data_IF_297663256050
#
_entry.id   IF_297663256050
#
_cell.length_a   1.000
_cell.length_b   1.000
_cell.length_c   1.000
_cell.angle_alpha   90.00
_cell.angle_beta   90.00
_cell.angle_gamma   90.00
#
_symmetry.space_group_name_H-M   'P 1'
#
loop_
_entity.id
_entity.type
_entity.pdbx_description
1 polymer ?
#
# COMPACT_ATOMS: atom_id res chain seq x y z
N UNK A 1 10.56 3.24 26.79
CA UNK A 1 9.08 3.75 25.58
C UNK A 1 9.80 4.37 24.59
N UNK A 2 10.15 5.81 24.71
CA UNK A 2 11.17 6.53 23.79
C UNK A 2 11.53 5.95 22.36
N UNK A 3 12.68 4.53 22.57
CA UNK A 3 13.35 4.35 21.06
C UNK A 3 12.66 3.00 20.74
N UNK A 4 11.53 2.78 21.31
CA UNK A 4 10.15 2.20 20.45
C UNK A 4 9.60 2.83 19.64
N UNK A 5 9.03 3.90 20.30
CA UNK A 5 8.23 5.05 19.28
C UNK A 5 8.61 5.14 18.14
N UNK A 6 10.27 5.74 18.52
CA UNK A 6 10.78 6.42 17.06
C UNK A 6 11.10 5.52 16.07
N UNK A 7 11.21 4.57 16.41
CA UNK A 7 11.48 3.26 15.35
C UNK A 7 10.03 3.52 14.49
N UNK A 8 9.00 3.08 15.42
CA UNK A 8 7.50 2.67 15.03
C UNK A 8 6.89 3.77 14.30
N UNK A 9 7.51 5.18 14.92
CA UNK A 9 7.33 6.51 13.94
C UNK A 9 7.91 6.35 12.64
N UNK A 10 9.01 6.58 12.60
CA UNK A 10 10.12 6.36 11.27
C UNK A 10 9.34 5.09 10.67
N UNK A 11 8.86 4.03 10.54
CA UNK A 11 8.84 3.12 10.17
C UNK A 11 7.29 3.08 9.49
N UNK A 12 6.37 3.52 9.97
CA UNK A 12 5.04 4.31 9.41
C UNK A 12 5.19 5.18 8.57
N UNK A 13 6.22 6.41 8.70
CA UNK A 13 6.47 6.93 7.76
C UNK A 13 6.91 6.81 6.67
N UNK A 14 7.78 5.51 6.72
CA UNK A 14 8.75 5.06 5.85
C UNK A 14 7.69 4.19 4.83
N UNK A 15 6.90 3.15 4.99
CA UNK A 15 5.62 2.41 4.65
C UNK A 15 4.67 3.50 3.89
N UNK A 16 4.55 4.47 4.43
CA UNK A 16 3.39 5.34 4.09
C UNK A 16 4.35 6.11 2.66
N UNK A 17 5.17 6.35 2.53
CA UNK A 17 5.85 6.64 1.56
C UNK A 17 5.88 5.76 0.23
N UNK A 18 6.18 4.67 0.81
CA UNK A 18 6.38 3.53 0.03
C UNK A 18 5.45 2.85 -0.44
N UNK A 19 4.07 3.09 0.12
CA UNK A 19 2.63 2.64 0.12
C UNK A 19 2.13 3.06 -1.20
N UNK A 20 2.64 4.96 -1.28
CA UNK A 20 2.18 5.72 -2.19
C UNK A 20 3.10 5.35 -3.01
N UNK A 21 4.27 5.34 -3.30
CA UNK A 21 4.84 5.33 -4.76
C UNK A 21 4.41 3.62 -5.18
N UNK A 22 4.20 2.97 -4.32
CA UNK A 22 3.70 1.09 -4.99
C UNK A 22 2.56 1.38 -5.53
N UNK A 23 1.52 1.85 -4.92
CA UNK A 23 -0.16 2.30 -5.68
C UNK A 23 -0.05 3.19 -7.01
N UNK A 24 0.80 4.34 -7.09
CA UNK A 24 1.07 4.88 -8.18
C UNK A 24 2.15 3.82 -9.21
N UNK A 25 2.60 3.59 -8.96
CA UNK A 25 3.63 2.34 -9.49
C UNK A 25 2.81 0.92 -10.12
N UNK A 26 1.46 0.85 -9.51
CA UNK A 26 -0.10 0.07 -10.10
C UNK A 26 -0.15 0.87 -11.00
N UNK A 27 -0.01 -0.28 -12.51
CA UNK A 27 -0.58 0.49 -13.98
C UNK A 27 -2.16 0.67 -13.96
N UNK A 28 -2.21 1.98 -14.05
CA UNK A 28 -3.62 2.55 -14.02
C UNK A 28 -4.29 1.50 -15.28
N UNK A 29 -5.49 0.33 -14.79
CA UNK A 29 -5.68 -0.48 -15.67
C UNK A 29 -6.92 -0.26 -15.61
N UNK A 30 -7.01 0.82 -16.73
CA UNK A 30 -8.59 0.72 -17.44
C UNK A 30 -9.45 1.80 -17.33
N UNK A 31 -9.50 2.67 -17.84
CA UNK A 31 -10.44 4.12 -17.52
C UNK A 31 -10.77 5.19 -18.86
N UNK A 32 -10.09 4.40 -20.03
CA UNK A 32 -10.45 5.51 -21.82
C UNK A 32 -11.88 4.80 -21.18
N UNK A 33 -12.35 5.70 -22.12
CA UNK A 33 -13.74 5.30 -22.86
C UNK A 33 -13.93 4.36 -23.89
N UNK A 34 -13.08 3.44 -24.25
CA UNK A 34 -13.03 2.51 -24.98
C UNK A 34 -13.01 1.52 -24.32
N UNK A 35 -12.27 1.40 -22.94
CA UNK A 35 -12.54 -0.09 -22.59
C UNK A 35 -13.65 0.05 -21.62
N UNK A 36 -14.71 0.96 -21.55
CA UNK A 36 -15.62 1.52 -20.89
C UNK A 36 -17.45 0.88 -21.55
N UNK A 37 -16.53 1.05 -23.33
CA UNK A 37 -17.70 0.98 -24.15
C UNK A 37 -17.09 -0.62 -25.08
N UNK A 38 -16.55 -1.25 -24.41
CA UNK A 38 -16.26 -2.78 -25.04
C UNK A 38 -14.94 -3.17 -26.30
N UNK A 39 -14.54 -1.78 -26.17
CA UNK A 39 -13.31 -2.11 -27.09
C UNK A 39 -11.73 -2.63 -26.71
N UNK A 40 -11.76 -4.06 -26.07
CA UNK A 40 -10.77 -4.80 -25.27
C UNK A 40 -10.43 -6.28 -25.63
N UNK A 41 -11.42 -6.83 -26.81
CA UNK A 41 -11.07 -8.15 -27.04
C UNK A 41 -9.62 -8.95 -27.23
N UNK A 42 -8.43 -7.55 -27.29
CA UNK A 42 -7.17 -7.80 -27.86
C UNK A 42 -6.24 -7.53 -27.56
N UNK A 43 -6.08 -6.43 -26.74
CA UNK A 43 -4.98 -5.70 -25.79
C UNK A 43 -4.38 -6.04 -24.75
N UNK A 44 -5.12 -7.31 -24.08
CA UNK A 44 -4.10 -7.86 -22.51
C UNK A 44 -3.12 -8.71 -22.51
N UNK A 45 -2.74 -9.30 -23.77
CA UNK A 45 -1.87 -10.28 -23.89
C UNK A 45 -0.30 -9.81 -23.63
N UNK A 46 0.10 -8.38 -23.51
CA UNK A 46 1.03 -7.46 -23.37
C UNK A 46 1.75 -7.38 -22.23
N UNK A 47 0.73 -7.39 -21.09
CA UNK A 47 1.21 -6.90 -19.63
C UNK A 47 1.65 -7.83 -18.97
N UNK A 48 2.60 -7.96 -18.23
CA UNK A 48 3.50 -8.79 -17.38
C UNK A 48 2.81 -9.68 -16.18
N UNK A 49 1.83 -10.52 -16.52
CA UNK A 49 0.65 -10.17 -15.65
C UNK A 49 1.52 -11.05 -13.97
N UNK A 50 2.73 -11.39 -14.29
CA UNK A 50 3.86 -11.77 -13.10
C UNK A 50 4.41 -10.75 -12.15
N UNK A 51 4.42 -9.81 -13.10
CA UNK A 51 4.90 -8.38 -12.00
C UNK A 51 3.47 -7.79 -11.77
N UNK A 52 2.60 -7.73 -11.84
CA UNK A 52 1.44 -6.89 -11.55
C UNK A 52 1.15 -7.64 -10.12
N UNK A 53 0.76 -8.75 -10.37
CA UNK A 53 0.24 -10.28 -9.57
C UNK A 53 1.98 -10.15 -8.21
N UNK A 54 2.71 -9.54 -8.39
CA UNK A 54 3.57 -9.47 -7.47
C UNK A 54 3.79 -8.27 -6.51
N UNK A 55 3.84 -7.14 -7.71
CA UNK A 55 3.18 -5.67 -7.26
C UNK A 55 2.09 -5.76 -6.05
N UNK A 56 1.24 -6.38 -6.79
CA UNK A 56 -0.28 -6.33 -5.32
C UNK A 56 -0.09 -6.93 -4.65
N UNK A 57 1.03 -8.39 -4.32
CA UNK A 57 1.19 -8.91 -2.91
C UNK A 57 1.88 -8.11 -2.22
N UNK A 58 3.17 -7.51 -2.76
CA UNK A 58 3.89 -6.72 -1.91
C UNK A 58 2.99 -5.73 -1.22
N UNK A 59 2.56 -4.75 -2.08
CA UNK A 59 1.58 -3.96 -1.75
C UNK A 59 0.64 -4.03 -0.43
N UNK A 60 -0.08 -5.57 -0.45
CA UNK A 60 -0.80 -5.87 0.12
C UNK A 60 -0.35 -6.28 1.80
N UNK A 61 0.88 -6.78 1.23
CA UNK A 61 1.75 -7.07 2.59
C UNK A 61 2.59 -5.66 3.30
N UNK A 62 2.69 -4.80 2.75
CA UNK A 62 3.50 -3.44 3.24
C UNK A 62 1.98 -2.96 4.26
N UNK A 63 0.68 -2.82 3.29
CA UNK A 63 -0.33 -2.15 4.06
C UNK A 63 -0.66 -2.64 5.63
N UNK A 64 -0.73 -4.41 5.59
CA UNK A 64 -1.10 -4.75 6.51
C UNK A 64 -0.12 -4.26 8.18
N UNK A 65 1.56 -4.18 7.70
CA UNK A 65 2.31 -3.67 8.38
C UNK A 65 1.92 -2.17 8.78
N UNK A 66 1.95 -1.83 7.51
CA UNK A 66 1.60 0.19 7.70
C UNK A 66 -0.09 0.39 9.10
N UNK A 67 -0.27 -0.55 8.80
CA UNK A 67 -2.24 -0.43 9.70
C UNK A 67 -1.60 -0.99 10.88
N UNK A 68 -0.79 -2.30 11.28
CA UNK A 68 -0.33 -2.64 12.47
C UNK A 68 0.42 -1.79 13.41
N UNK A 69 1.56 -1.08 12.60
CA UNK A 69 2.01 0.09 12.95
C UNK A 69 1.03 1.17 13.40
N UNK A 70 -0.05 1.36 12.78
CA UNK A 70 -0.52 2.95 13.57
C UNK A 70 -1.43 1.60 14.70
N UNK A 71 -2.36 0.98 14.25
CA UNK A 71 -2.78 0.16 15.90
C UNK A 71 -1.57 0.20 17.22
N UNK A 72 -0.49 -0.27 16.63
CA UNK A 72 0.05 -0.36 17.83
C UNK A 72 0.82 1.08 18.32
N UNK A 73 1.16 2.26 17.76
CA UNK A 73 1.63 3.52 18.00
C UNK A 73 0.10 4.03 18.86
N UNK A 74 -0.96 3.86 18.27
CA UNK A 74 -2.67 4.00 18.86
C UNK A 74 -2.44 3.98 19.98
N UNK A 75 -2.50 2.11 20.50
CA UNK A 75 -2.36 1.61 21.89
C UNK A 75 -1.50 2.26 22.60
N UNK A 76 -0.17 2.04 22.72
CA UNK A 76 1.22 3.16 23.30
C UNK A 76 0.97 4.58 23.57
N UNK A 77 0.19 4.94 22.61
CA UNK A 77 -0.23 6.31 23.05
C UNK A 77 -1.41 6.88 24.00
N UNK A 78 -2.57 5.85 23.75
CA UNK A 78 -3.64 5.47 24.61
C UNK A 78 -3.57 5.23 25.95
N UNK A 79 -2.48 3.81 26.19
CA UNK A 79 -1.37 3.72 27.39
C UNK A 79 -1.14 4.68 28.43
N UNK A 80 -0.46 5.24 27.44
CA UNK A 80 0.93 6.29 27.95
C UNK A 80 0.36 7.69 28.24
N UNK A 81 -0.68 7.98 27.69
CA UNK A 81 -1.67 9.33 27.71
C UNK A 81 -3.07 8.83 28.85
N UNK A 82 -2.62 7.83 29.43
CA UNK A 82 -3.82 7.25 30.56
C UNK A 82 -5.33 7.73 30.59
N UNK A 83 -5.79 7.57 28.85
CA UNK A 83 -6.97 7.92 29.08
C UNK A 83 -7.75 6.36 28.79
#
# INVERSE_FOLDING_TARGET
MEILQVVLQVLLGLTSLLLTLLILLHKGRGGGLSDMFGGGVTSSLGASGVAERNLNRITIILGLVWVTCIVVLGLITKFEAGI
#
